data_IF_946442802760
#
_entry.id   IF_946442802760
#
_cell.length_a   1.000
_cell.length_b   1.000
_cell.length_c   1.000
_cell.angle_alpha   90.00
_cell.angle_beta   90.00
_cell.angle_gamma   90.00
#
_symmetry.space_group_name_H-M   'P 1'
#
loop_
_entity.id
_entity.type
_entity.pdbx_description
1 polymer ?
#
# COMPACT_ATOMS: atom_id res chain seq x y z
N UNK A 1 -24.21 18.49 32.02
CA UNK A 1 -23.40 17.36 31.40
C UNK A 1 -22.73 17.21 30.13
N UNK A 2 -22.01 16.77 29.98
CA UNK A 2 -21.48 16.44 28.65
C UNK A 2 -22.43 14.99 27.66
N UNK A 3 -22.56 15.26 26.44
CA UNK A 3 -22.96 14.26 25.86
C UNK A 3 -21.79 13.36 25.12
N UNK A 4 -21.87 12.22 25.39
CA UNK A 4 -20.60 11.54 24.82
C UNK A 4 -20.75 12.05 23.45
N UNK A 5 -19.83 12.37 22.51
CA UNK A 5 -19.44 12.46 21.28
C UNK A 5 -19.64 11.09 20.31
N UNK A 6 -20.81 10.58 19.73
CA UNK A 6 -20.86 9.56 19.19
C UNK A 6 -19.45 9.49 18.20
N UNK A 7 -18.90 8.05 17.94
CA UNK A 7 -17.68 7.84 17.48
C UNK A 7 -18.09 7.87 16.04
N UNK A 8 -16.63 8.71 15.63
CA UNK A 8 -16.84 9.01 14.32
C UNK A 8 -16.91 7.58 13.70
N UNK A 9 -17.88 7.59 12.62
CA UNK A 9 -17.58 6.39 11.41
C UNK A 9 -16.38 6.03 10.62
N UNK A 10 -16.61 4.74 10.74
CA UNK A 10 -15.72 4.18 10.35
C UNK A 10 -15.38 5.02 8.49
N UNK A 11 -14.15 4.88 7.64
CA UNK A 11 -13.95 5.36 6.82
C UNK A 11 -14.21 4.41 5.43
N UNK A 12 -14.94 4.96 4.35
CA UNK A 12 -15.52 3.94 3.37
C UNK A 12 -14.37 3.70 3.07
N UNK A 13 -14.04 2.39 1.55
CA UNK A 13 -13.37 2.05 1.04
C UNK A 13 -12.58 3.65 -0.21
N UNK A 14 -13.86 4.17 -0.69
CA UNK A 14 -14.02 5.04 -1.22
C UNK A 14 -13.12 6.04 -0.66
N UNK A 15 -13.09 6.31 0.81
CA UNK A 15 -13.00 7.28 1.51
C UNK A 15 -11.22 7.31 1.84
N UNK A 16 -10.67 5.77 2.17
CA UNK A 16 -9.94 5.57 1.93
C UNK A 16 -8.81 5.89 0.33
N UNK A 17 -9.33 5.27 -0.60
CA UNK A 17 -8.76 5.15 -2.29
C UNK A 17 -8.47 6.68 -1.97
N UNK A 18 -8.98 7.70 -1.66
CA UNK A 18 -9.36 9.08 -2.10
C UNK A 18 -7.94 9.59 -0.91
N UNK A 19 -7.65 9.37 -0.02
CA UNK A 19 -6.56 9.60 0.88
C UNK A 19 -5.55 8.98 -0.02
N UNK A 20 -5.79 7.73 -0.20
CA UNK A 20 -3.78 7.47 -0.75
C UNK A 20 -4.68 7.68 -2.30
N UNK A 21 -4.75 8.15 -3.16
CA UNK A 21 -4.48 8.39 -3.87
C UNK A 21 -4.18 9.72 -4.01
N UNK A 22 -4.58 10.92 -2.98
CA UNK A 22 -3.80 12.52 -2.52
C UNK A 22 -2.37 11.91 -2.43
N UNK A 23 -2.23 11.08 -1.90
CA UNK A 23 -0.83 11.19 -1.05
C UNK A 23 -0.10 10.53 -1.86
N UNK A 24 -0.27 9.94 -2.86
CA UNK A 24 0.67 8.87 -3.80
C UNK A 24 0.81 10.05 -5.08
N UNK A 25 0.03 10.90 -5.01
CA UNK A 25 0.04 12.33 -6.06
C UNK A 25 0.68 13.59 -5.49
N UNK A 26 0.99 13.70 -4.23
CA UNK A 26 1.26 14.74 -3.29
C UNK A 26 2.45 14.29 -3.40
N UNK A 27 2.50 13.41 -2.71
CA UNK A 27 4.31 12.97 -2.35
C UNK A 27 5.02 11.82 -3.30
N UNK A 28 4.86 12.34 -4.43
CA UNK A 28 5.37 11.35 -5.57
C UNK A 28 7.00 11.87 -5.74
N UNK A 29 7.89 10.88 -5.93
CA UNK A 29 9.18 10.91 -5.83
C UNK A 29 9.90 11.99 -6.66
N UNK A 30 9.15 12.64 -7.47
CA UNK A 30 9.76 13.40 -8.75
C UNK A 30 10.64 13.44 -9.21
N UNK A 31 11.25 12.20 -9.64
CA UNK A 31 12.47 12.02 -10.34
C UNK A 31 12.49 11.46 -11.57
N UNK A 32 11.42 12.11 -12.35
CA UNK A 32 11.27 11.73 -13.59
C UNK A 32 10.77 10.10 -14.07
N UNK A 33 11.18 8.91 -13.22
CA UNK A 33 11.06 7.87 -13.46
C UNK A 33 9.58 7.57 -12.46
N UNK A 34 9.39 7.68 -11.10
CA UNK A 34 8.72 7.48 -10.55
C UNK A 34 7.66 8.53 -10.00
N UNK A 35 7.68 9.03 -10.81
CA UNK A 35 6.55 10.35 -10.99
C UNK A 35 4.91 9.46 -11.01
N UNK A 36 3.96 9.47 -10.00
CA UNK A 36 2.96 8.76 -10.27
C UNK A 36 2.21 10.56 -10.74
N UNK A 37 1.54 10.04 -11.63
CA UNK A 37 0.75 11.31 -12.65
C UNK A 37 -0.69 10.47 -12.84
N UNK A 38 -0.81 9.50 -12.63
CA UNK A 38 -2.57 9.51 -12.24
C UNK A 38 -2.64 7.83 -11.15
N UNK A 39 -3.42 8.09 -10.62
CA UNK A 39 -3.84 6.78 -9.19
C UNK A 39 -5.52 6.40 -9.65
N UNK A 40 -5.91 5.27 -9.97
CA UNK A 40 -7.19 4.89 -10.05
C UNK A 40 -7.71 3.63 -9.31
N UNK A 41 -8.52 3.55 -9.33
CA UNK A 41 -8.97 2.16 -8.55
C UNK A 41 -10.26 1.67 -8.82
N UNK A 42 -10.39 0.22 -9.18
CA UNK A 42 -11.49 -0.39 -10.01
C UNK A 42 -12.04 -1.05 -8.61
N UNK A 43 -12.93 -0.69 -7.94
CA UNK A 43 -13.59 -1.28 -6.38
C UNK A 43 -14.32 -2.71 -7.09
N UNK A 44 -14.63 -3.47 -8.53
CA UNK A 44 -15.50 -4.66 -8.52
C UNK A 44 -13.78 -5.50 -8.91
N UNK A 45 -12.55 -5.12 -8.89
CA UNK A 45 -11.65 -5.57 -8.63
C UNK A 45 -10.74 -5.06 -7.07
N UNK A 46 -10.90 -4.86 -6.85
CA UNK A 46 -10.28 -4.21 -5.71
C UNK A 46 -8.77 -3.64 -6.06
N UNK A 47 -8.11 -3.70 -7.31
CA UNK A 47 -7.28 -3.10 -7.88
C UNK A 47 -7.16 -1.15 -7.92
N UNK A 48 -5.43 -1.04 -7.41
CA UNK A 48 -5.51 0.22 -7.23
C UNK A 48 -4.12 0.32 -8.33
N UNK A 49 -4.58 0.91 -9.38
CA UNK A 49 -3.19 1.32 -10.40
C UNK A 49 -3.20 2.55 -10.11
N UNK A 50 -1.37 2.65 -10.35
CA UNK A 50 -0.86 3.78 -10.46
C UNK A 50 0.28 3.89 -11.27
N UNK A 51 0.15 5.10 -12.45
CA UNK A 51 0.45 5.12 -13.59
C UNK A 51 1.24 6.12 -13.34
N UNK A 52 3.01 6.14 -14.26
CA UNK A 52 4.17 6.55 -13.93
C UNK A 52 4.11 6.71 -15.73
N UNK A 53 5.52 7.28 -16.02
CA UNK A 53 5.71 8.41 -16.97
C UNK A 53 5.89 7.04 -18.20
N UNK A 54 6.62 5.90 -17.70
CA UNK A 54 7.05 4.87 -18.63
C UNK A 54 6.03 3.22 -18.24
N UNK A 55 5.85 3.95 -17.19
CA UNK A 55 5.01 2.57 -16.81
C UNK A 55 3.60 2.57 -15.90
N UNK A 56 3.19 1.25 -15.77
CA UNK A 56 2.04 1.28 -15.27
C UNK A 56 1.93 -0.16 -14.45
N UNK A 57 1.30 -0.06 -12.91
CA UNK A 57 1.41 -0.82 -12.15
C UNK A 57 -0.27 -1.36 -11.57
N UNK A 58 -0.20 -2.37 -11.22
CA UNK A 58 -1.45 -3.27 -11.11
C UNK A 58 -1.59 -3.85 -9.71
N UNK A 59 -2.52 -3.11 -8.11
CA UNK A 59 -2.08 -3.14 -7.14
C UNK A 59 -3.20 -4.14 -6.92
N UNK A 60 -3.39 -5.56 -6.41
CA UNK A 60 -3.97 -6.74 -6.10
C UNK A 60 -4.61 -6.45 -4.72
N UNK A 61 -5.38 -5.38 -4.46
CA UNK A 61 -5.37 -5.18 -2.82
C UNK A 61 -6.41 -6.83 -2.40
N UNK A 62 -6.78 -7.65 -2.79
CA UNK A 62 -7.48 -8.44 -2.60
C UNK A 62 -6.90 -9.52 -2.02
N UNK A 63 -5.35 -9.62 -2.42
CA UNK A 63 -4.23 -10.70 -2.41
C UNK A 63 -3.49 -10.57 -1.11
N UNK A 64 -3.98 -9.29 -0.62
CA UNK A 64 -2.46 -8.99 0.15
C UNK A 64 -3.18 -9.10 1.34
N UNK A 65 -2.22 -9.31 2.83
CA UNK A 65 -1.90 -9.71 4.09
C UNK A 65 -1.72 -8.00 4.74
N UNK A 66 -2.55 -7.62 5.64
CA UNK A 66 -2.70 -6.09 6.03
C UNK A 66 -1.83 -6.87 7.84
N UNK A 67 -1.37 -7.65 7.98
CA UNK A 67 -0.18 -7.67 8.88
C UNK A 67 1.17 -7.70 8.41
N UNK A 68 1.02 -7.27 7.53
CA UNK A 68 2.46 -7.66 6.87
C UNK A 68 2.75 -6.22 6.15
N UNK A 69 2.80 -5.41 6.59
CA UNK A 69 2.78 -3.88 6.42
C UNK A 69 4.24 -3.32 6.75
N UNK A 70 5.48 -2.92 6.16
CA UNK A 70 6.90 -2.46 6.86
C UNK A 70 7.27 -1.49 6.22
N UNK A 71 7.81 -0.72 6.56
CA UNK A 71 8.15 0.66 6.11
C UNK A 71 10.10 0.74 5.91
N UNK A 72 10.50 0.80 5.05
CA UNK A 72 11.85 1.39 5.16
C UNK A 72 12.41 2.51 3.99
N UNK A 73 13.57 2.62 4.03
CA UNK A 73 13.80 4.30 3.24
C UNK A 73 15.19 3.21 1.81
N UNK A 74 14.56 3.28 0.82
CA UNK A 74 14.87 3.06 -0.60
C UNK A 74 15.80 3.87 -1.27
N UNK A 75 16.78 3.29 -1.55
CA UNK A 75 17.70 4.61 -2.16
C UNK A 75 18.09 3.92 -3.89
N UNK A 76 17.12 4.78 -4.84
CA UNK A 76 17.32 4.01 -6.14
C UNK A 76 18.63 4.76 -6.70
N UNK A 77 19.49 5.38 -5.86
CA UNK A 77 20.14 6.09 -7.03
C UNK A 77 21.46 5.36 -6.80
N UNK A 78 22.07 4.84 -6.01
CA UNK A 78 23.20 3.45 -6.29
C UNK A 78 24.37 4.24 -6.39
N UNK A 79 24.75 5.43 -5.28
CA UNK A 79 25.81 5.94 -4.80
C UNK A 79 26.25 7.25 -5.79
N UNK A 80 25.83 6.71 -6.70
CA UNK A 80 26.56 8.19 -7.65
C UNK A 80 24.86 8.77 -8.31
N UNK A 81 24.39 8.60 -8.17
CA UNK A 81 23.05 9.82 -8.58
C UNK A 81 22.81 10.50 -7.42
N UNK A 82 22.02 11.65 -7.67
CA UNK A 82 21.63 12.43 -6.78
C UNK A 82 20.66 12.25 -6.49
N UNK A 83 19.66 10.88 -7.20
CA UNK A 83 18.34 10.90 -6.32
C UNK A 83 17.77 11.22 -5.57
N UNK A 84 16.88 11.83 -5.19
CA UNK A 84 16.09 11.40 -3.82
C UNK A 84 15.76 10.18 -3.28
N UNK A 85 15.98 10.16 -2.21
CA UNK A 85 15.71 8.64 -0.92
C UNK A 85 14.54 8.55 -0.86
N UNK A 86 13.66 7.33 -1.01
CA UNK A 86 12.34 7.54 -1.11
C UNK A 86 12.51 6.24 0.54
N UNK A 87 11.15 6.79 0.82
CA UNK A 87 9.93 6.19 1.55
C UNK A 87 9.17 5.20 1.18
N UNK A 88 9.47 3.65 1.74
CA UNK A 88 8.98 2.77 0.90
C UNK A 88 7.66 1.72 1.90
N UNK A 89 6.59 1.79 1.35
CA UNK A 89 5.59 0.96 2.66
C UNK A 89 5.81 -0.80 1.45
N UNK A 90 5.81 -1.21 1.96
CA UNK A 90 5.88 -2.70 1.23
C UNK A 90 5.08 -3.60 2.30
N UNK A 91 3.91 -4.34 1.78
CA UNK A 91 3.19 -5.63 2.19
C UNK A 91 2.89 -6.65 1.19
N UNK A 92 2.76 -7.33 1.90
CA UNK A 92 3.10 -9.02 1.16
C UNK A 92 1.59 -9.40 0.77
N UNK A 93 1.68 -10.95 0.15
CA UNK A 93 0.21 -11.48 -0.40
C UNK A 93 0.28 -12.66 0.55
N UNK A 94 -0.70 -13.20 0.79
CA UNK A 94 -1.20 -14.34 1.16
C UNK A 94 -1.00 -15.61 0.44
N UNK A 95 -0.39 -16.30 0.96
CA UNK A 95 -0.14 -17.66 -0.18
C UNK A 95 0.68 -17.68 -1.38
N UNK A 96 1.48 -16.68 -1.24
CA UNK A 96 2.30 -16.40 -2.37
C UNK A 96 1.03 -16.11 -3.53
N UNK A 97 0.20 -15.33 -3.60
CA UNK A 97 -0.98 -15.09 -4.91
C UNK A 97 0.29 -13.47 -5.47
N UNK A 98 -0.26 -13.56 -6.42
CA UNK A 98 0.41 -11.96 -7.45
C UNK A 98 -0.25 -10.81 -6.91
N UNK A 99 0.13 -9.89 -6.14
CA UNK A 99 0.23 -8.82 -5.62
C UNK A 99 0.27 -7.59 -6.00
N UNK A 100 0.96 -7.74 -7.19
CA UNK A 100 1.30 -6.48 -8.18
C UNK A 100 2.05 -7.21 -9.80
N UNK A 101 1.32 -6.47 -10.81
CA UNK A 101 1.76 -6.58 -11.97
C UNK A 101 2.33 -5.21 -12.44
N UNK A 102 3.18 -4.98 -13.54
CA UNK A 102 3.60 -3.92 -14.36
C UNK A 102 3.65 -3.97 -15.32
N UNK A 103 3.48 -2.43 -16.31
CA UNK A 103 3.61 -3.03 -18.04
C UNK A 103 3.88 -1.66 -18.33
N UNK A 104 4.74 -1.67 -19.42
CA UNK A 104 5.40 -0.57 -20.10
C UNK A 104 4.27 0.41 -20.39
N UNK A 105 5.03 1.02 -21.21
CA UNK A 105 4.37 2.03 -22.18
C UNK A 105 3.11 1.76 -23.35
N UNK A 106 3.54 0.72 -23.68
CA UNK A 106 2.90 0.24 -24.77
C UNK A 106 2.15 -1.21 -24.46
N UNK A 107 1.90 -1.34 -22.87
CA UNK A 107 1.37 -2.29 -22.41
C UNK A 107 0.92 -3.47 -22.31
N UNK A 108 2.78 -3.89 -22.24
CA UNK A 108 3.32 -5.34 -22.32
C UNK A 108 3.52 -5.53 -20.79
N UNK A 109 3.54 -6.61 -20.33
CA UNK A 109 3.94 -6.98 -19.23
C UNK A 109 5.93 -6.79 -18.49
N UNK A 110 6.15 -6.16 -17.74
CA UNK A 110 7.24 -6.01 -17.59
C UNK A 110 8.01 -7.38 -17.04
N UNK A 111 8.84 -7.62 -17.53
CA UNK A 111 9.62 -8.68 -16.27
C UNK A 111 9.44 -8.25 -15.31
N UNK A 112 9.61 -9.74 -14.41
CA UNK A 112 10.27 -9.65 -12.78
C UNK A 112 9.32 -8.50 -12.17
N UNK A 113 8.33 -8.13 -12.80
CA UNK A 113 7.29 -7.15 -11.95
C UNK A 113 6.10 -7.89 -10.91
N UNK A 114 5.98 -8.79 -11.90
CA UNK A 114 4.97 -9.76 -11.44
C UNK A 114 5.14 -10.29 -9.99
N UNK A 115 5.12 -9.78 -8.48
CA UNK A 115 5.42 -10.46 -7.66
C UNK A 115 4.30 -10.47 -6.54
N UNK A 116 4.72 -11.15 -5.29
CA UNK A 116 3.90 -11.48 -4.56
C UNK A 116 4.07 -10.14 -3.45
N UNK A 117 4.12 -8.80 -3.41
CA UNK A 117 3.74 -7.86 -2.73
C UNK A 117 3.96 -6.27 -3.52
N UNK A 118 3.46 -5.76 -2.67
CA UNK A 118 3.56 -4.43 -3.38
C UNK A 118 3.82 -3.60 -2.55
N UNK A 119 4.38 -2.48 -3.33
CA UNK A 119 5.70 -1.56 -2.66
C UNK A 119 5.30 -0.04 -3.22
N UNK A 120 4.68 0.72 -2.18
CA UNK A 120 4.38 2.26 -3.05
C UNK A 120 5.43 2.99 -1.98
N UNK A 121 5.79 3.91 -3.34
CA UNK A 121 6.84 4.69 -2.99
C UNK A 121 6.23 6.67 -2.78
N UNK A 122 7.22 7.06 -1.38
CA UNK A 122 6.58 8.49 -1.40
C UNK A 122 8.01 8.96 -1.78
N UNK A 123 7.87 10.37 -1.69
CA UNK A 123 9.40 11.64 -1.65
C UNK A 123 9.42 11.37 -0.28
N UNK A 124 11.22 10.60 0.71
CA UNK A 124 11.38 11.20 1.92
C UNK A 124 10.96 12.25 2.43
N UNK A 125 11.68 12.87 1.70
CA UNK A 125 11.72 14.69 1.79
C UNK A 125 10.03 15.40 2.01
N UNK A 126 9.25 15.14 1.49
CA UNK A 126 8.07 15.62 1.34
C UNK A 126 7.67 14.92 2.46
N UNK A 127 7.37 13.64 2.70
CA UNK A 127 6.48 12.71 3.90
C UNK A 127 7.14 13.54 5.17
N UNK A 128 8.13 13.87 5.38
CA UNK A 128 8.54 14.04 6.60
C UNK A 128 7.75 15.73 6.99
N UNK A 129 7.31 16.15 6.23
CA UNK A 129 6.45 17.76 6.38
C UNK A 129 5.37 17.24 6.96
N UNK A 130 5.06 16.08 6.99
CA UNK A 130 3.79 15.72 7.62
C UNK A 130 3.24 14.88 8.79
N UNK A 131 2.79 15.36 10.11
CA UNK A 131 3.52 14.79 11.36
C UNK A 131 2.63 13.72 10.89
N UNK A 132 2.79 12.71 11.45
CA UNK A 132 2.09 11.04 11.75
C UNK A 132 2.02 10.11 10.33
N UNK A 133 2.46 10.81 9.74
CA UNK A 133 2.54 9.77 8.47
C UNK A 133 2.73 8.53 8.05
N UNK A 134 3.47 8.35 8.31
CA UNK A 134 3.86 6.37 8.40
C UNK A 134 2.47 6.27 9.10
N UNK A 135 2.42 6.49 10.29
CA UNK A 135 1.07 6.01 11.34
C UNK A 135 0.00 5.59 10.55
N UNK A 136 -0.55 6.79 10.23
CA UNK A 136 -1.75 7.39 9.36
C UNK A 136 -1.98 6.71 8.36
N UNK A 137 -0.83 6.60 7.24
CA UNK A 137 -0.65 5.28 5.87
C UNK A 137 -0.80 4.22 6.00
N UNK A 138 -0.15 3.69 7.34
CA UNK A 138 -0.54 2.25 8.01
C UNK A 138 -1.69 2.29 8.07
N UNK A 139 -2.32 2.70 8.96
CA UNK A 139 -3.68 2.50 9.28
C UNK A 139 -4.70 2.79 7.91
N UNK A 140 -4.35 3.61 7.24
CA UNK A 140 -5.41 3.62 5.90
C UNK A 140 -5.21 2.24 5.16
N UNK A 141 -4.07 2.21 4.57
CA UNK A 141 -3.44 0.91 3.57
C UNK A 141 -4.34 -0.48 4.38
N UNK A 142 -4.24 -0.76 6.09
CA UNK A 142 -4.71 -2.12 6.53
C UNK A 142 -6.04 -1.62 6.09
N UNK A 143 -6.64 -1.15 6.88
CA UNK A 143 -7.94 -0.43 6.40
C UNK A 143 -8.69 -0.84 5.30
N UNK A 144 -8.10 -0.46 3.85
CA UNK A 144 -8.08 -0.63 2.56
C UNK A 144 -7.98 -1.98 2.62
N UNK A 145 -6.99 -2.47 2.41
CA UNK A 145 -6.88 -4.56 2.45
C UNK A 145 -7.88 -4.45 3.21
N UNK A 146 -8.55 -4.82 4.03
CA UNK A 146 -9.62 -5.45 4.54
C UNK A 146 -10.75 -5.47 4.06
N UNK A 147 -11.11 -3.66 3.57
CA UNK A 147 -12.30 -3.83 2.92
C UNK A 147 -12.27 -4.26 1.35
N UNK A 148 -11.31 -4.55 1.05
CA UNK A 148 -11.30 -4.97 -0.37
C UNK A 148 -11.06 -6.73 -0.16
N UNK A 149 -11.30 -7.48 0.60
CA UNK A 149 -11.24 -8.62 0.87
C UNK A 149 -9.88 -9.24 1.07
N UNK A 150 -8.83 -8.66 0.92
CA UNK A 150 -7.79 -9.13 1.84
C UNK A 150 -7.63 -9.47 3.22
N UNK A 151 -6.60 -10.20 3.71
CA UNK A 151 -6.46 -10.70 5.09
C UNK A 151 -6.55 -9.57 6.05
N UNK A 152 -6.47 -10.12 7.02
CA UNK A 152 -6.58 -8.77 8.21
C UNK A 152 -5.32 -9.27 8.88
N UNK A 153 -4.54 -10.36 8.54
CA UNK A 153 -3.08 -10.96 9.22
C UNK A 153 -3.31 -11.43 10.39
N UNK A 154 -3.96 -10.85 11.68
CA UNK A 154 -4.04 -11.33 12.47
C UNK A 154 -4.16 -12.27 12.68
N UNK A 155 -4.94 -13.08 12.07
CA UNK A 155 -5.32 -14.22 12.22
C UNK A 155 -4.04 -15.17 12.54
N UNK A 156 -2.70 -14.91 12.54
CA UNK A 156 -1.44 -15.60 12.43
C UNK A 156 -1.24 -15.84 13.65
N UNK A 157 -1.98 -15.12 14.69
CA UNK A 157 -1.88 -15.59 16.27
C UNK A 157 -2.83 -16.06 16.35
N UNK A 158 -4.13 -15.47 16.16
CA UNK A 158 -4.67 -16.28 17.54
C UNK A 158 -4.65 -17.26 17.36
N UNK A 159 -4.39 -17.46 17.11
CA UNK A 159 -4.26 -18.33 17.45
C UNK A 159 -4.07 -19.22 17.72
N UNK A 160 -3.66 -18.63 18.16
CA UNK A 160 -3.34 -19.47 18.62
C UNK A 160 -4.12 -18.95 19.16
N UNK A 161 -3.96 -19.22 19.75
CA UNK A 161 -4.33 -19.53 19.92
C UNK A 161 -4.84 -19.22 19.75
N UNK A 162 -5.45 -19.39 20.27
CA UNK A 162 -5.75 -19.98 20.08
C UNK A 162 -6.01 -20.92 20.32
N UNK A 163 -6.20 -21.61 20.28
CA UNK A 163 -6.19 -22.27 20.42
C UNK A 163 -6.40 -22.73 20.13
N UNK A 164 -6.31 -22.91 20.67
CA UNK A 164 -6.60 -23.78 20.74
C UNK A 164 -6.88 -24.16 20.80
N UNK A 165 -6.34 -24.76 20.50
CA UNK A 165 -6.22 -25.05 20.83
C UNK A 165 -6.18 -25.16 20.71
N UNK A 166 -6.07 -25.20 21.36
CA UNK A 166 -5.33 -25.90 20.69
C UNK A 166 -5.71 -25.82 21.00
N UNK A 167 -5.42 -25.49 21.05
CA UNK A 167 -5.04 -25.92 21.85
C UNK A 167 -5.33 -26.40 21.80
N UNK A 168 -5.53 -26.97 21.97
CA UNK A 168 -5.07 -27.49 22.16
C UNK A 168 -5.31 -27.66 22.17
N UNK A 169 -5.21 -28.01 22.87
CA UNK A 169 -5.13 -28.92 22.91
C UNK A 169 -4.81 -28.48 22.64
#
# INVERSE_FOLDING_TARGET
MAEAADPLPEPTQQELVEYLRGKLLALSPNDGFNDNVEVRFDPSTSTLTVIQPTSRCDHFLRALDAGNITWDLFDPSDEHDSRPELLRLTTTSVSGKTARACFDAQGHPEEGTSTNRIRLLFSRAKSEQIPGFQEKMTMAVKKLIVLSGGVEGRELFQDSHSNPAHKNK
#
